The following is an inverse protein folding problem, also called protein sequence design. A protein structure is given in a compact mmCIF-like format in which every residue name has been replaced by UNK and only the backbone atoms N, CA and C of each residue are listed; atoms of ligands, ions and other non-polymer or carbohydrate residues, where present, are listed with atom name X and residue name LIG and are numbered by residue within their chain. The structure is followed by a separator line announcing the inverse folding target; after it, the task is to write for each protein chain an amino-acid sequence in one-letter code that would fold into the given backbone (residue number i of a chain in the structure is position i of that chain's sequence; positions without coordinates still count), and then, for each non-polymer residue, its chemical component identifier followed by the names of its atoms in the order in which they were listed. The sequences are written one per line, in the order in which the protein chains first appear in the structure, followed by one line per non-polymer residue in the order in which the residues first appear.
data_IF_627159820884
#
_entry.id   IF_627159820884
#
_cell.length_a   1.000
_cell.length_b   1.000
_cell.length_c   1.000
_cell.angle_alpha   90.00
_cell.angle_beta   90.00
_cell.angle_gamma   90.00
#
_symmetry.space_group_name_H-M   'P 1'
#
loop_
_entity.id
_entity.type
_entity.pdbx_description
1 polymer ?
#
# COMPACT_ATOMS: atom_id res chain seq x y z
N UNK A 1 -14.79 -2.11 -29.17
CA UNK A 1 -14.49 -3.93 -28.10
C UNK A 1 -14.05 -3.35 -26.53
N UNK A 2 -14.52 -3.77 -25.67
CA UNK A 2 -14.07 -3.24 -24.55
C UNK A 2 -12.59 -4.60 -24.06
N UNK A 3 -11.60 -4.19 -23.57
CA UNK A 3 -10.51 -4.49 -23.64
C UNK A 3 -10.37 -4.96 -21.83
N UNK A 4 -10.43 -6.17 -21.34
CA UNK A 4 -10.30 -6.76 -20.25
C UNK A 4 -9.07 -7.36 -19.69
N UNK A 5 -8.54 -6.93 -19.12
CA UNK A 5 -7.01 -7.61 -18.33
C UNK A 5 -7.62 -8.44 -17.01
N UNK A 6 -7.72 -9.69 -17.06
CA UNK A 6 -7.64 -10.35 -15.66
C UNK A 6 -6.13 -10.14 -14.74
N UNK A 7 -6.90 -9.27 -13.61
CA UNK A 7 -5.47 -9.08 -12.52
C UNK A 7 -5.47 -10.83 -11.81
N UNK A 8 -4.29 -10.72 -11.65
CA UNK A 8 -3.63 -11.66 -10.60
C UNK A 8 -2.59 -10.86 -9.66
N UNK A 9 -2.66 -11.21 -8.13
CA UNK A 9 -2.04 -10.90 -7.37
C UNK A 9 -1.78 -11.37 -6.17
N UNK A 10 0.01 -10.96 -6.07
CA UNK A 10 0.62 -11.71 -5.11
C UNK A 10 0.70 -10.69 -3.88
N UNK A 11 0.64 -11.30 -2.69
CA UNK A 11 1.03 -10.47 -1.33
C UNK A 11 -0.12 -9.71 -1.18
N UNK A 12 -1.10 -9.88 -1.47
CA UNK A 12 -2.33 -8.94 -2.36
C UNK A 12 -2.84 -7.66 -0.82
N UNK A 13 -2.59 -8.59 0.51
CA UNK A 13 -3.27 -7.43 1.44
C UNK A 13 -4.67 -7.21 1.72
N UNK A 14 -5.27 -6.75 2.16
CA UNK A 14 -6.48 -6.29 2.46
C UNK A 14 -6.96 -5.91 1.11
N UNK A 15 -6.16 -5.82 -0.02
CA UNK A 15 -6.87 -4.95 -1.41
C UNK A 15 -6.86 -3.65 -1.68
N UNK A 16 -6.05 -3.28 -1.82
CA UNK A 16 -5.92 -1.76 -1.92
C UNK A 16 -5.23 -1.38 -3.33
N UNK A 17 -4.29 -2.18 -4.20
CA UNK A 17 -4.21 -2.83 -5.38
C UNK A 17 -5.44 -3.09 -5.78
N UNK A 18 -5.80 -4.12 -5.45
CA UNK A 18 -7.09 -4.75 -6.25
C UNK A 18 -7.88 -3.20 -6.23
N UNK A 19 -8.65 -2.77 -5.40
CA UNK A 19 -9.41 -1.83 -5.00
C UNK A 19 -9.50 -0.62 -6.31
N UNK A 20 -7.97 -0.48 -6.35
CA UNK A 20 -8.00 0.46 -7.23
C UNK A 20 -7.72 0.17 -9.08
N UNK A 21 -8.18 -1.54 -8.83
CA UNK A 21 -7.34 -1.68 -9.93
C UNK A 21 -9.02 -1.77 -10.50
N UNK A 22 -9.79 -2.52 -9.63
CA UNK A 22 -11.31 -2.78 -10.36
C UNK A 22 -12.45 -1.25 -10.58
N UNK A 23 -11.86 -0.39 -9.97
CA UNK A 23 -12.19 0.91 -9.91
C UNK A 23 -11.52 1.42 -10.83
N UNK A 24 -10.79 1.15 -11.21
CA UNK A 24 -10.03 2.03 -12.44
C UNK A 24 -11.23 2.37 -13.62
N UNK A 25 -11.55 3.66 -14.16
CA UNK A 25 -12.56 3.92 -14.98
C UNK A 25 -11.71 5.04 -16.45
N UNK A 26 -11.71 3.74 -17.54
CA UNK A 26 -10.73 4.38 -18.73
C UNK A 26 -11.65 3.75 -19.73
N UNK A 27 -12.63 4.40 -20.73
CA UNK A 27 -13.49 4.38 -21.94
C UNK A 27 -13.17 2.70 -22.26
N UNK A 28 -13.67 1.96 -22.46
CA UNK A 28 -13.72 0.60 -23.35
C UNK A 28 -12.70 -0.28 -22.68
N UNK A 29 -12.10 0.71 -21.63
CA UNK A 29 -11.28 -0.70 -20.96
C UNK A 29 -11.19 -1.04 -19.15
N UNK A 30 -11.16 -2.22 -18.66
CA UNK A 30 -11.25 -2.71 -17.64
C UNK A 30 -10.18 -3.86 -17.21
N UNK A 31 -10.81 -3.44 -15.55
CA UNK A 31 -9.30 -4.84 -14.59
C UNK A 31 -10.43 -5.68 -14.16
N UNK A 32 -9.94 -7.06 -14.13
CA UNK A 32 -11.33 -7.81 -13.52
C UNK A 32 -10.47 -8.40 -12.76
N UNK A 33 -10.73 -9.15 -11.30
CA UNK A 33 -9.86 -9.95 -10.39
C UNK A 33 -10.34 -11.38 -10.98
N UNK A 34 -8.70 -12.06 -11.29
CA UNK A 34 -8.63 -13.51 -11.50
C UNK A 34 -8.26 -14.56 -10.32
N UNK A 35 -7.24 -13.55 -9.80
CA UNK A 35 -6.84 -14.59 -8.39
C UNK A 35 -6.07 -13.40 -7.14
N UNK A 36 -6.11 -14.44 -6.60
CA UNK A 36 -5.08 -13.47 -4.92
C UNK A 36 -4.37 -14.67 -4.00
N UNK A 37 -3.61 -14.36 -3.76
CA UNK A 37 -3.21 -14.75 -2.65
C UNK A 37 -2.10 -14.17 -1.66
N UNK A 38 -2.65 -13.74 -0.18
CA UNK A 38 -1.46 -13.43 1.04
C UNK A 38 -1.61 -14.83 1.74
N UNK A 39 -0.63 -14.64 2.99
CA UNK A 39 -0.69 -16.00 3.88
C UNK A 39 -1.68 -15.25 5.41
N UNK A 40 -2.24 -14.12 5.59
CA UNK A 40 -2.62 -13.62 6.43
C UNK A 40 -4.46 -14.28 6.33
N UNK A 41 -5.05 -15.02 7.16
CA UNK A 41 -6.15 -15.14 7.23
C UNK A 41 -7.25 -13.82 6.94
N UNK A 42 -6.87 -13.10 8.26
CA UNK A 42 -8.04 -12.12 8.24
C UNK A 42 -8.21 -11.32 6.64
N UNK A 43 -6.78 -11.03 6.53
CA UNK A 43 -6.56 -10.38 5.25
C UNK A 43 -7.12 -10.73 3.91
N UNK A 44 -6.78 -12.11 3.77
CA UNK A 44 -8.15 -12.46 2.89
C UNK A 44 -9.15 -12.59 2.87
N UNK A 45 -9.41 -12.80 4.17
CA UNK A 45 -11.47 -12.39 4.21
C UNK A 45 -11.44 -10.95 3.96
N UNK A 46 -11.07 -9.87 4.17
CA UNK A 46 -10.91 -8.76 3.99
C UNK A 46 -10.83 -8.69 2.47
N UNK A 47 -10.13 -9.12 1.97
CA UNK A 47 -9.92 -8.93 0.50
C UNK A 47 -11.01 -9.86 -0.38
N UNK A 48 -11.43 -11.42 -0.13
CA UNK A 48 -12.42 -11.71 -0.50
C UNK A 48 -13.55 -10.85 -0.65
N UNK A 49 -14.41 -10.48 0.76
CA UNK A 49 -15.37 -9.35 0.84
C UNK A 49 -15.52 -8.53 0.11
N UNK A 50 -14.32 -7.77 0.03
CA UNK A 50 -14.53 -6.37 -0.72
C UNK A 50 -14.43 -6.72 -2.59
N UNK A 51 -13.34 -7.60 -2.47
CA UNK A 51 -12.93 -7.55 -4.52
C UNK A 51 -13.54 -8.54 -4.76
N UNK A 52 -13.99 -9.71 -4.53
CA UNK A 52 -14.58 -11.20 -5.35
C UNK A 52 -15.34 -12.09 -4.23
N UNK A 53 -16.30 -11.15 -3.61
CA UNK A 53 -17.80 -12.18 -2.62
C UNK A 53 -17.98 -13.64 -3.41
N UNK A 54 -18.27 -13.15 -4.60
CA UNK A 54 -18.69 -13.87 -5.81
C UNK A 54 -18.05 -15.64 -6.59
N UNK A 55 -16.73 -15.20 -5.71
CA UNK A 55 -15.53 -16.57 -5.89
C UNK A 55 -14.55 -16.54 -5.10
N UNK A 56 -14.66 -16.65 -3.77
CA UNK A 56 -14.13 -16.69 -2.67
C UNK A 56 -12.51 -17.69 -2.87
N UNK A 57 -13.13 -18.87 -3.85
CA UNK A 57 -11.97 -20.12 -4.08
C UNK A 57 -10.81 -19.51 -4.72
N UNK A 58 -11.14 -18.04 -5.13
CA UNK A 58 -10.16 -17.36 -6.42
C UNK A 58 -8.85 -16.65 -5.27
N UNK A 59 -8.84 -16.81 -3.83
CA UNK A 59 -8.61 -16.55 -2.86
C UNK A 59 -7.60 -17.49 -2.55
N UNK A 60 -5.92 -17.73 -2.50
CA UNK A 60 -5.47 -18.96 -1.99
C UNK A 60 -5.13 -18.23 -0.65
N UNK A 61 -5.39 -18.51 0.27
CA UNK A 61 -5.19 -17.99 1.48
C UNK A 61 -4.17 -19.03 2.23
N UNK A 62 -3.00 -18.95 2.05
CA UNK A 62 -1.58 -19.93 2.12
C UNK A 62 0.04 -19.25 2.01
N UNK A 63 0.93 -19.29 2.24
CA UNK A 63 2.30 -18.99 2.42
C UNK A 63 2.99 -19.22 0.64
N UNK A 64 3.21 -17.83 -0.04
CA UNK A 64 3.77 -17.71 -1.10
C UNK A 64 4.49 -19.26 -1.33
N UNK A 65 5.19 -20.30 -0.66
CA UNK A 65 6.08 -21.15 -0.57
C UNK A 65 5.38 -22.21 -1.10
N UNK A 66 4.11 -22.25 -0.53
CA UNK A 66 3.14 -23.31 -0.50
C UNK A 66 2.05 -23.57 -1.87
N UNK A 67 2.21 -22.17 -2.64
CA UNK A 67 1.57 -22.36 -3.58
C UNK A 67 1.79 -22.29 -4.78
N UNK A 68 1.02 -23.53 -5.49
CA UNK A 68 1.48 -23.72 -6.65
C UNK A 68 0.90 -23.34 -7.80
N UNK A 69 1.80 -22.41 -8.65
CA UNK A 69 1.80 -21.61 -9.64
C UNK A 69 0.95 -22.36 -10.64
N UNK A 70 0.83 -23.93 -11.18
CA UNK A 70 0.34 -24.33 -12.46
C UNK A 70 -1.22 -24.47 -12.00
N UNK A 71 -1.77 -24.20 -10.68
CA UNK A 71 -2.99 -23.96 -10.83
C UNK A 71 -3.53 -22.83 -10.49
N UNK A 72 -3.31 -21.77 -10.89
CA UNK A 72 -3.45 -20.72 -11.20
C UNK A 72 -3.92 -20.30 -12.18
N UNK A 73 -5.26 -19.70 -12.47
CA UNK A 73 -5.70 -19.17 -13.55
C UNK A 73 -5.13 -18.25 -14.79
N UNK A 74 -5.05 -18.34 -15.58
CA UNK A 74 -3.97 -17.26 -16.77
C UNK A 74 -4.83 -16.14 -16.58
N UNK A 75 -3.74 -15.33 -16.43
CA UNK A 75 -3.87 -13.70 -16.23
C UNK A 75 -3.54 -12.85 -17.06
N UNK A 76 -3.72 -11.81 -17.72
CA UNK A 76 -3.29 -10.48 -18.66
C UNK A 76 -2.50 -9.75 -17.80
N UNK A 77 -2.80 -9.49 -16.18
CA UNK A 77 -1.94 -8.80 -15.55
C UNK A 77 -1.18 -9.18 -14.14
N UNK A 78 -0.17 -8.70 -13.34
CA UNK A 78 -0.15 -9.31 -12.20
C UNK A 78 0.34 -7.86 -11.39
N UNK A 79 -0.20 -7.85 -10.31
CA UNK A 79 0.38 -6.89 -9.29
C UNK A 79 1.09 -7.70 -8.34
N UNK A 80 2.13 -7.26 -7.42
CA UNK A 80 2.61 -7.81 -6.29
C UNK A 80 3.02 -6.88 -5.51
N UNK A 81 2.87 -6.80 -4.07
CA UNK A 81 3.85 -6.02 -2.88
C UNK A 81 5.07 -6.99 -2.16
N UNK A 82 5.88 -6.85 -2.58
CA UNK A 82 6.69 -8.04 -2.08
C UNK A 82 7.25 -7.40 -0.49
N UNK A 83 7.72 -8.03 0.80
CA UNK A 83 7.84 -7.24 1.93
C UNK A 83 9.06 -7.13 1.60
N UNK A 84 10.19 -6.35 2.16
CA UNK A 84 11.54 -5.55 1.65
C UNK A 84 12.36 -6.14 3.19
N UNK A 85 12.09 -7.14 3.64
CA UNK A 85 12.12 -7.78 4.80
C UNK A 85 13.79 -8.77 4.53
N UNK A 86 13.81 -9.46 3.27
CA UNK A 86 14.39 -10.47 2.79
C UNK A 86 15.89 -10.24 2.71
N UNK A 87 16.25 -8.66 2.28
CA UNK A 87 17.50 -8.18 1.97
C UNK A 87 18.59 -8.09 3.04
N UNK A 88 17.95 -8.03 4.44
CA UNK A 88 18.90 -7.90 5.70
C UNK A 88 19.90 -9.35 5.21
N UNK A 89 19.16 -10.04 4.95
CA UNK A 89 20.03 -11.60 5.03
C UNK A 89 20.70 -12.05 3.87
N UNK A 90 20.93 -10.93 2.82
CA UNK A 90 21.75 -11.41 1.39
C UNK A 90 23.23 -11.17 1.72
N UNK A 91 23.14 -11.48 3.07
CA UNK A 91 25.01 -11.69 3.41
C UNK A 91 25.81 -13.30 2.81
N UNK A 92 25.02 -14.21 2.63
CA UNK A 92 25.24 -15.25 2.31
C UNK A 92 24.54 -15.70 0.04
N UNK A 93 25.94 -15.99 -0.15
CA UNK A 93 25.67 -16.02 -1.56
C UNK A 93 24.84 -17.57 -2.08
N UNK A 94 23.82 -17.79 -2.33
CA UNK A 94 23.23 -18.61 -1.62
C UNK A 94 21.73 -18.12 -3.10
N UNK A 95 22.43 -18.54 -4.22
CA UNK A 95 21.69 -18.23 -5.83
C UNK A 95 20.70 -19.27 -5.16
N UNK A 96 19.42 -19.16 -6.20
CA UNK A 96 18.15 -19.57 -6.54
C UNK A 96 17.87 -21.25 -6.50
N UNK A 97 19.16 -21.62 -5.32
CA UNK A 97 19.28 -23.19 -4.79
C UNK A 97 19.12 -23.18 -3.38
N UNK A 98 18.70 -22.08 -2.26
CA UNK A 98 18.23 -21.78 -0.80
C UNK A 98 16.77 -22.34 -1.03
N UNK A 99 15.84 -23.14 0.21
CA UNK A 99 15.14 -23.48 0.75
C UNK A 99 14.24 -22.38 0.57
N UNK A 100 14.22 -20.87 0.61
CA UNK A 100 13.50 -19.28 0.63
C UNK A 100 14.46 -18.87 -0.29
N UNK A 101 14.20 -19.04 -1.50
CA UNK A 101 14.36 -17.69 -2.26
C UNK A 101 14.06 -16.29 -1.76
N UNK A 102 14.34 -15.17 -2.40
CA UNK A 102 13.97 -13.64 -2.27
C UNK A 102 12.11 -13.48 -2.22
N UNK A 103 11.21 -12.97 -1.54
CA UNK A 103 10.08 -12.92 -1.88
C UNK A 103 9.01 -12.71 -3.53
N UNK A 104 10.31 -11.59 -3.48
CA UNK A 104 9.90 -10.82 -5.26
C UNK A 104 10.22 -11.78 -6.36
N UNK A 105 10.65 -13.25 -5.96
CA UNK A 105 11.05 -14.76 -6.59
C UNK A 105 9.81 -14.82 -7.39
N UNK A 106 8.95 -14.78 -6.60
CA UNK A 106 7.61 -15.46 -6.76
C UNK A 106 6.91 -14.53 -8.18
N UNK A 107 7.01 -13.42 -7.70
CA UNK A 107 6.28 -12.63 -8.48
C UNK A 107 7.12 -12.61 -9.96
N UNK A 108 8.37 -13.20 -10.48
CA UNK A 108 9.15 -13.22 -11.14
C UNK A 108 8.68 -14.78 -12.03
N UNK A 109 8.65 -15.71 -10.81
CA UNK A 109 7.97 -16.94 -11.38
C UNK A 109 6.84 -16.50 -12.54
N UNK A 110 5.85 -15.97 -11.79
CA UNK A 110 4.63 -15.99 -12.54
C UNK A 110 4.50 -15.12 -13.93
N UNK A 111 5.88 -14.04 -13.92
CA UNK A 111 6.07 -13.36 -14.49
C UNK A 111 6.37 -14.30 -16.31
N UNK A 112 7.32 -15.58 -15.44
CA UNK A 112 7.78 -16.03 -16.71
C UNK A 112 6.96 -17.54 -17.01
N UNK A 113 6.34 -17.72 -15.90
CA UNK A 113 4.79 -18.71 -16.50
C UNK A 113 4.04 -18.08 -17.54
N UNK A 114 3.38 -17.43 -17.05
CA UNK A 114 2.45 -16.74 -17.27
C UNK A 114 2.18 -15.50 -18.60
N UNK A 115 3.35 -14.95 -18.49
CA UNK A 115 3.49 -13.72 -19.59
C UNK A 115 2.47 -12.54 -19.74
N UNK A 116 2.27 -11.92 -18.15
CA UNK A 116 0.91 -10.79 -18.53
C UNK A 116 1.58 -9.78 -19.45
N UNK A 117 0.38 -9.08 -20.41
CA UNK A 117 0.95 -8.16 -20.68
C UNK A 117 1.77 -6.86 -19.93
N UNK A 118 1.10 -6.98 -18.86
CA UNK A 118 1.69 -5.70 -18.00
C UNK A 118 1.47 -6.25 -16.34
N UNK A 119 2.56 -5.60 -15.54
CA UNK A 119 2.88 -5.72 -13.81
C UNK A 119 2.97 -4.57 -13.30
N UNK A 120 2.59 -4.68 -12.45
CA UNK A 120 3.06 -3.65 -10.98
C UNK A 120 3.22 -4.46 -10.20
N UNK A 121 4.89 -4.01 -9.75
CA UNK A 121 5.48 -4.39 -8.45
C UNK A 121 5.57 -3.12 -7.72
N UNK A 122 5.16 -3.44 -6.50
CA UNK A 122 5.10 -2.26 -5.17
C UNK A 122 6.05 -2.88 -4.00
N UNK A 123 6.97 -1.77 -3.43
CA UNK A 123 7.74 -1.75 -2.25
C UNK A 123 8.09 -0.43 -1.58
N UNK A 124 8.73 -0.15 -0.39
CA UNK A 124 8.42 0.81 0.52
C UNK A 124 9.97 1.07 -0.39
N UNK A 125 9.62 3.18 -0.21
CA UNK A 125 10.75 3.67 -0.99
C UNK A 125 12.24 3.51 -0.48
N UNK A 126 12.09 3.00 0.60
CA UNK A 126 13.65 2.61 1.11
C UNK A 126 14.42 1.51 0.37
N UNK A 127 13.87 1.03 -0.49
CA UNK A 127 14.17 -0.17 -1.33
C UNK A 127 15.33 0.36 -2.21
N UNK A 128 15.17 1.88 -2.37
CA UNK A 128 16.63 2.37 -3.45
C UNK A 128 17.70 2.47 -2.84
N UNK A 129 18.00 2.64 -1.52
CA UNK A 129 18.96 2.53 -0.39
C UNK A 129 19.71 0.85 0.31
N UNK A 130 18.37 0.02 -0.07
CA UNK A 130 18.69 -1.27 1.04
C UNK A 130 20.16 -1.51 -0.16
N UNK A 131 21.05 -2.03 0.62
CA UNK A 131 22.06 -2.41 0.51
C UNK A 131 22.84 -1.89 -0.57
N UNK A 132 22.73 -0.67 -0.51
CA UNK A 132 23.57 0.01 -1.43
C UNK A 132 22.85 0.19 -2.54
N UNK A 133 21.75 0.05 -2.86
CA UNK A 133 20.72 0.13 -4.06
C UNK A 133 21.30 -1.24 -4.53
N UNK A 134 21.96 -2.19 -4.50
CA UNK A 134 22.03 -3.70 -5.05
C UNK A 134 21.14 -4.47 -5.28
N UNK A 135 20.16 -4.81 -4.07
CA UNK A 135 18.78 -5.29 -3.76
C UNK A 135 17.91 -4.54 -5.15
N UNK A 136 17.74 -3.25 -5.01
CA UNK A 136 17.01 -2.71 -6.41
C UNK A 136 17.27 -3.13 -7.39
N UNK A 137 18.61 -3.08 -8.07
CA UNK A 137 19.01 -3.63 -9.20
C UNK A 137 19.05 -4.43 -9.79
N UNK A 138 19.37 -5.49 -8.66
CA UNK A 138 18.65 -6.93 -9.13
C UNK A 138 17.49 -7.22 -9.63
N UNK A 139 16.67 -6.52 -8.91
CA UNK A 139 14.95 -6.92 -9.00
C UNK A 139 14.60 -6.37 -10.59
N UNK A 140 15.13 -5.06 -10.59
CA UNK A 140 15.12 -4.55 -12.14
C UNK A 140 15.78 -5.94 -13.25
N UNK A 141 16.63 -5.94 -13.02
CA UNK A 141 17.31 -6.73 -13.61
C UNK A 141 17.00 -7.99 -14.36
N UNK A 142 16.31 -8.78 -12.71
CA UNK A 142 15.43 -9.93 -12.58
C UNK A 142 13.89 -10.10 -13.70
N UNK A 143 13.27 -8.66 -13.49
CA UNK A 143 12.14 -8.13 -14.51
C UNK A 143 12.26 -8.31 -16.02
N UNK A 144 13.79 -7.27 -16.00
CA UNK A 144 14.03 -7.02 -17.33
C UNK A 144 14.45 -8.11 -18.12
N UNK A 145 14.93 -9.15 -17.48
CA UNK A 145 15.58 -10.64 -17.92
C UNK A 145 14.10 -11.59 -18.05
N UNK A 146 13.15 -11.23 -17.55
CA UNK A 146 12.06 -11.85 -17.55
C UNK A 146 10.74 -11.27 -18.73
N UNK A 147 11.41 -10.86 -19.50
CA UNK A 147 10.80 -10.27 -21.04
C UNK A 147 10.02 -8.73 -21.08
N UNK A 148 10.29 -8.11 -19.78
CA UNK A 148 9.78 -6.48 -19.68
C UNK A 148 10.35 -5.66 -19.91
N UNK A 149 9.87 -4.22 -20.37
CA UNK A 149 10.76 -3.16 -20.28
C UNK A 149 9.47 -2.59 -19.16
N UNK A 150 10.64 -1.52 -17.98
CA UNK A 150 10.41 -1.19 -16.32
C UNK A 150 10.09 0.17 -16.66
N UNK A 151 9.48 0.54 -15.69
CA UNK A 151 9.19 1.57 -15.53
C UNK A 151 9.19 2.36 -13.78
N UNK A 152 10.42 1.93 -13.08
CA UNK A 152 9.98 2.70 -11.54
C UNK A 152 10.14 4.11 -11.41
N UNK A 153 9.06 4.29 -10.44
CA UNK A 153 9.30 5.68 -9.87
C UNK A 153 8.71 5.10 -8.74
N UNK A 154 9.54 6.43 -7.72
CA UNK A 154 9.31 6.82 -6.42
C UNK A 154 7.82 7.52 -6.23
N UNK A 155 6.60 7.13 -6.08
CA UNK A 155 4.91 8.03 -5.77
C UNK A 155 5.52 8.94 -4.76
N UNK A 156 5.21 9.26 -4.26
CA UNK A 156 4.71 10.43 -2.98
C UNK A 156 3.07 10.77 -3.18
N UNK A 157 2.38 9.66 -2.63
CA UNK A 157 1.04 9.68 -2.78
C UNK A 157 0.27 11.04 -2.39
N UNK A 158 1.03 12.14 -1.37
CA UNK A 158 0.48 13.26 -1.19
C UNK A 158 0.49 14.48 -2.13
N UNK A 159 1.30 14.03 -3.26
CA UNK A 159 1.42 15.16 -4.48
C UNK A 159 0.04 14.29 -5.20
N UNK A 160 -0.56 13.26 -5.11
CA UNK A 160 -1.78 12.86 -5.96
C UNK A 160 -2.81 13.06 -5.01
N UNK A 161 -3.41 14.26 -4.20
CA UNK A 161 -4.07 14.12 -3.55
C UNK A 161 -4.55 13.00 -2.68
N UNK A 162 -3.97 12.15 -2.17
CA UNK A 162 -4.17 11.29 -0.88
C UNK A 162 -3.80 11.94 0.17
N UNK A 163 -4.73 12.19 1.23
CA UNK A 163 -4.33 12.44 2.70
C UNK A 163 -3.35 12.11 3.55
N UNK A 164 -2.18 11.40 3.13
CA UNK A 164 -0.87 10.68 3.31
C UNK A 164 0.63 11.23 2.90
N UNK A 165 1.42 11.73 3.77
CA UNK A 165 2.87 11.39 3.19
C UNK A 165 3.16 9.70 2.98
N UNK A 166 2.81 9.36 2.22
CA UNK A 166 3.20 7.73 1.87
C UNK A 166 3.68 7.88 0.64
N UNK A 167 5.34 7.44 0.78
CA UNK A 167 6.05 7.14 -0.45
C UNK A 167 6.44 5.68 -0.55
N UNK A 168 5.87 5.11 -1.78
CA UNK A 168 6.25 3.99 -2.41
C UNK A 168 6.81 3.80 -3.58
N UNK A 169 7.93 2.83 -3.61
CA UNK A 169 8.64 2.45 -5.27
C UNK A 169 7.85 1.54 -5.99
N UNK A 170 7.26 2.09 -7.39
CA UNK A 170 6.19 1.09 -7.86
C UNK A 170 6.76 0.76 -9.29
N UNK A 171 7.15 -0.07 -9.83
CA UNK A 171 7.56 -0.66 -11.12
C UNK A 171 6.34 -0.87 -11.98
N UNK A 172 6.27 -0.43 -13.52
CA UNK A 172 5.33 -0.85 -13.71
C UNK A 172 6.28 -1.27 -14.99
N UNK A 173 5.90 -2.90 -15.00
CA UNK A 173 6.70 -3.22 -16.39
C UNK A 173 5.46 -3.90 -17.44
N UNK A 174 6.09 -3.45 -18.60
CA UNK A 174 5.14 -3.36 -20.11
C UNK A 174 6.43 -4.92 -20.84
N UNK A 175 5.40 -6.16 -21.28
CA UNK A 175 6.43 -7.04 -21.93
C UNK A 175 6.90 -6.49 -23.44
N UNK A 176 7.76 -6.92 -23.49
CA UNK A 176 8.59 -6.46 -24.20
C UNK A 176 8.22 -6.37 -25.97
N UNK A 177 7.18 -7.74 -26.43
CA UNK A 177 6.73 -8.00 -27.90
C UNK A 177 5.72 -6.77 -28.08
N UNK A 178 4.81 -5.61 -26.90
CA UNK A 178 3.73 -4.85 -27.02
C UNK A 178 4.54 -3.74 -27.70
N UNK A 179 4.09 -2.83 -28.04
CA UNK A 179 4.38 -1.51 -28.87
C UNK A 179 3.58 0.13 -27.76
N UNK A 180 3.53 -0.69 -26.78
CA UNK A 180 3.04 0.27 -25.50
C UNK A 180 4.19 0.86 -24.88
N UNK A 181 4.22 2.11 -24.45
CA UNK A 181 5.45 2.98 -23.69
C UNK A 181 4.57 3.35 -22.55
N UNK A 182 4.70 3.03 -20.99
CA UNK A 182 4.10 3.23 -20.16
C UNK A 182 4.45 5.21 -19.61
N UNK A 183 3.90 6.24 -18.96
CA UNK A 183 4.38 7.38 -19.03
C UNK A 183 3.84 7.61 -17.51
N UNK A 184 4.53 8.09 -16.91
CA UNK A 184 4.26 8.39 -15.09
C UNK A 184 3.18 9.39 -15.06
N UNK A 185 1.99 9.31 -14.59
CA UNK A 185 0.92 10.54 -14.31
C UNK A 185 1.59 11.74 -13.66
N UNK A 186 1.21 12.57 -14.24
CA UNK A 186 1.79 14.22 -13.53
C UNK A 186 0.58 14.01 -12.50
N UNK A 187 1.30 15.03 -11.49
CA UNK A 187 0.66 14.66 -10.04
C UNK A 187 0.36 16.37 -10.27
N UNK A 188 0.61 17.19 -10.66
CA UNK A 188 -0.21 17.97 -11.18
C UNK A 188 -1.51 18.58 -11.05
N UNK A 189 -2.59 17.26 -11.47
CA UNK A 189 -3.53 17.37 -11.57
C UNK A 189 -4.35 17.51 -10.43
N UNK A 190 -3.57 17.24 -8.98
CA UNK A 190 -4.40 17.01 -8.27
C UNK A 190 -3.64 18.13 -7.31
N UNK A 191 -4.68 18.42 -6.10
CA UNK A 191 -4.55 19.29 -5.18
C UNK A 191 -4.17 18.36 -3.96
N UNK A 192 -3.14 19.02 -2.81
CA UNK A 192 -3.25 18.55 -1.35
C UNK A 192 -4.71 18.38 -0.64
N UNK A 193 -4.94 16.66 -0.31
CA UNK A 193 -6.07 16.81 0.88
C UNK A 193 -5.35 16.57 1.94
N UNK A 194 -5.99 17.41 2.98
CA UNK A 194 -5.51 17.17 4.23
C UNK A 194 -5.93 16.23 5.17
N UNK A 195 -5.62 15.83 6.32
CA UNK A 195 -6.60 14.95 7.31
C UNK A 195 -7.62 15.50 7.69
N UNK A 196 -8.14 16.93 8.21
CA UNK A 196 -9.60 17.28 8.17
C UNK A 196 -10.31 16.92 7.11
N UNK A 197 -9.94 17.12 5.85
CA UNK A 197 -11.00 16.98 4.52
C UNK A 197 -11.55 15.24 4.81
N UNK A 198 -10.27 14.68 4.51
CA UNK A 198 -10.53 13.38 4.74
C UNK A 198 -11.15 12.73 5.51
N UNK A 199 -11.11 13.36 6.95
CA UNK A 199 -12.04 12.43 7.93
C UNK A 199 -12.99 12.87 8.31
N UNK A 200 -13.54 14.61 8.28
CA UNK A 200 -14.69 15.29 8.60
C UNK A 200 -14.94 15.53 7.51
N UNK A 201 -15.15 15.18 6.04
CA UNK A 201 -15.88 16.26 4.96
C UNK A 201 -15.54 14.71 3.52
N UNK A 202 -16.71 14.17 3.64
CA UNK A 202 -18.13 14.26 4.58
C UNK A 202 -17.85 13.20 6.16
N UNK A 203 -18.41 13.29 7.23
CA UNK A 203 -18.73 13.24 8.26
C UNK A 203 -18.68 12.02 8.19
N UNK A 204 -17.73 11.27 9.05
CA UNK A 204 -17.72 9.69 8.73
C UNK A 204 -19.09 8.75 9.66
N UNK A 205 -19.98 7.97 8.91
CA UNK A 205 -21.05 7.50 9.14
C UNK A 205 -20.99 7.20 10.58
N UNK A 206 -22.24 7.34 11.82
CA UNK A 206 -21.69 6.65 12.74
C UNK A 206 -21.70 5.08 13.15
N UNK A 207 -22.12 4.82 12.30
CA UNK A 207 -22.30 3.06 11.72
C UNK A 207 -21.58 2.80 11.21
N UNK A 208 -20.55 3.10 10.57
CA UNK A 208 -19.59 3.04 9.44
C UNK A 208 -18.52 1.36 10.47
N UNK A 209 -18.54 0.37 9.54
CA UNK A 209 -17.60 -0.68 9.87
C UNK A 209 -16.21 -0.57 10.34
N UNK A 210 -15.76 -0.95 11.06
CA UNK A 210 -14.28 -0.50 12.02
C UNK A 210 -14.00 0.78 12.51
N UNK A 211 -14.64 1.87 13.19
CA UNK A 211 -15.32 2.81 13.69
C UNK A 211 -15.02 2.27 15.42
N UNK A 212 -15.07 1.80 15.72
CA UNK A 212 -14.91 1.71 17.01
C UNK A 212 -13.62 2.28 17.75
N UNK A 213 -13.92 2.94 19.09
CA UNK A 213 -12.69 3.69 19.57
C UNK A 213 -11.75 2.82 20.18
N UNK A 214 -10.57 3.30 20.64
CA UNK A 214 -9.73 2.48 21.13
C UNK A 214 -9.65 3.22 22.49
N UNK A 215 -9.92 2.20 23.74
CA UNK A 215 -9.70 2.43 25.22
C UNK A 215 -8.32 3.10 25.37
N UNK A 216 -7.79 4.12 25.71
CA UNK A 216 -7.24 4.68 26.30
C UNK A 216 -6.91 4.87 27.94
N UNK A 217 -5.82 4.44 28.20
CA UNK A 217 -5.78 4.62 30.17
C UNK A 217 -5.74 6.18 30.22
N UNK A 218 -6.22 6.85 31.18
CA UNK A 218 -6.43 7.68 32.58
C UNK A 218 -4.83 8.82 31.83
N UNK A 219 -3.69 8.13 32.43
CA UNK A 219 -2.70 8.40 32.31
C UNK A 219 -2.11 9.05 30.37
N UNK A 220 -2.89 8.43 29.47
CA UNK A 220 -2.10 8.63 27.85
C UNK A 220 -3.47 9.71 28.04
N UNK A 221 -4.69 9.77 28.41
CA UNK A 221 -5.87 10.91 28.24
C UNK A 221 -5.13 12.01 28.68
N UNK A 222 -4.65 12.39 30.09
CA UNK A 222 -4.02 13.28 30.56
C UNK A 222 -2.72 13.73 29.74
N UNK A 223 -1.85 12.96 29.49
CA UNK A 223 -1.37 13.49 28.85
C UNK A 223 -0.69 14.14 27.08
N UNK A 224 -2.43 13.42 27.02
CA UNK A 224 -2.16 14.32 25.78
C UNK A 224 -3.08 15.35 25.54
N UNK A 225 -3.33 15.72 26.56
CA UNK A 225 -3.94 17.39 27.01
C UNK A 225 -3.28 18.24 26.62
N UNK A 226 -2.11 18.05 26.70
CA UNK A 226 -0.71 18.74 26.81
C UNK A 226 -0.03 18.57 25.13
N UNK A 227 -0.44 17.90 24.33
CA UNK A 227 0.06 17.72 23.09
C UNK A 227 -0.67 18.38 22.68
N UNK A 228 -0.22 19.61 21.18
CA UNK A 228 -1.03 20.30 20.23
C UNK A 228 -0.78 19.41 18.70
N UNK A 229 -1.82 19.65 17.63
CA UNK A 229 -1.84 19.33 16.84
C UNK A 229 -0.29 19.23 16.26
N UNK A 230 0.22 18.36 15.37
CA UNK A 230 1.47 18.27 14.71
C UNK A 230 2.45 17.48 15.88
N UNK A 231 2.29 18.14 17.38
CA UNK A 231 3.78 17.67 18.22
C UNK A 231 3.52 16.19 18.79
N UNK A 232 4.55 15.35 19.22
CA UNK A 232 5.00 14.51 20.24
C UNK A 232 5.09 15.01 21.60
N UNK A 233 5.16 13.34 22.01
CA UNK A 233 5.69 13.38 23.28
C UNK A 233 6.99 14.19 23.67
N UNK A 234 7.78 14.65 22.75
CA UNK A 234 9.41 15.15 23.13
C UNK A 234 9.02 16.34 22.57
N UNK A 235 8.22 16.95 21.65
CA UNK A 235 7.91 18.40 21.27
C UNK A 235 7.37 19.39 22.22
N UNK A 236 5.59 18.49 23.03
CA UNK A 236 5.30 19.13 24.16
C UNK A 236 5.80 19.66 24.70
N UNK A 237 5.50 20.61 25.69
CA UNK A 237 5.62 21.48 26.76
C UNK A 237 4.43 20.03 28.23
N UNK A 238 5.13 18.96 28.40
CA UNK A 238 4.55 17.82 29.11
C UNK A 238 4.92 18.01 30.31
N UNK A 239 3.89 18.23 31.40
CA UNK A 239 4.47 18.09 33.35
C UNK A 239 5.28 16.94 33.70
N UNK A 240 6.54 17.43 34.05
CA UNK A 240 7.16 16.13 34.85
C UNK A 240 6.91 14.40 34.90
N UNK A 241 5.05 14.88 35.73
CA UNK A 241 5.27 13.42 36.52
C UNK A 241 4.28 13.05 35.19
N UNK A 242 3.74 13.42 33.75
CA UNK A 242 3.20 13.06 32.39
C UNK A 242 4.58 12.61 31.46
N UNK A 243 5.66 12.73 31.91
CA UNK A 243 6.83 12.78 30.80
C UNK A 243 7.15 11.54 31.09
N UNK A 244 7.70 11.11 29.77
CA UNK A 244 8.02 9.49 29.03
C UNK A 244 9.32 9.77 29.74
N UNK A 245 9.86 8.32 30.82
CA UNK A 245 10.96 8.13 31.26
C UNK A 245 11.68 7.13 30.05
N UNK A 246 12.16 7.23 29.00
CA UNK A 246 12.76 6.40 28.00
C UNK A 246 13.76 6.57 28.04
N UNK A 247 14.69 5.23 28.27
CA UNK A 247 16.02 5.02 27.73
C UNK A 247 16.39 4.51 26.23
N UNK A 248 17.29 5.74 25.71
CA UNK A 248 17.51 5.31 24.42
C UNK A 248 16.78 6.56 23.54
N UNK A 249 16.95 5.78 22.11
CA UNK A 249 16.43 6.87 20.94
C UNK A 249 14.87 7.22 21.19
N UNK A 250 14.90 8.74 21.07
CA UNK A 250 13.61 9.41 20.91
C UNK A 250 12.37 9.14 20.12
N UNK A 251 11.77 8.24 19.67
CA UNK A 251 10.91 7.91 18.37
C UNK A 251 9.86 8.92 18.14
N UNK A 252 9.85 9.73 17.01
CA UNK A 252 9.03 11.17 16.56
C UNK A 252 7.61 10.75 16.44
N UNK A 253 7.74 9.42 16.49
CA UNK A 253 6.31 8.77 16.38
C UNK A 253 5.44 8.65 17.59
N UNK A 254 6.10 8.67 18.69
CA UNK A 254 5.27 8.79 19.98
C UNK A 254 4.35 9.65 20.91
N UNK A 255 2.86 9.12 20.58
CA UNK A 255 2.18 10.09 21.06
C UNK A 255 2.06 11.43 20.17
N UNK A 256 2.26 11.11 19.01
CA UNK A 256 2.06 12.14 17.80
C UNK A 256 0.71 11.89 17.13
N UNK A 257 0.05 13.59 17.39
CA UNK A 257 -1.14 14.39 17.23
C UNK A 257 -1.34 14.45 15.02
N UNK A 258 -1.91 14.11 14.67
CA UNK A 258 -1.73 14.68 13.26
C UNK A 258 -1.79 16.23 13.22
N UNK A 259 -1.47 16.90 12.45
CA UNK A 259 -1.87 18.45 12.36
C UNK A 259 -3.18 17.84 11.20
N UNK A 260 -4.52 19.10 11.15
CA UNK A 260 -5.73 18.29 10.47
C UNK A 260 -5.51 19.47 9.12
N UNK A 261 -4.72 20.33 9.05
CA UNK A 261 -4.33 21.10 7.95
C UNK A 261 -3.04 20.50 6.97
N UNK A 262 -2.81 19.60 7.10
CA UNK A 262 -1.66 18.78 6.24
C UNK A 262 -2.25 17.14 6.16
N UNK A 263 -1.77 16.99 4.87
CA UNK A 263 -2.01 15.04 4.79
C UNK A 263 -0.91 14.57 5.93
N UNK A 264 -1.39 13.36 6.66
CA UNK A 264 -1.26 12.33 7.73
C UNK A 264 0.28 12.05 7.45
N UNK A 265 1.23 11.60 8.20
CA UNK A 265 2.25 10.92 8.19
C UNK A 265 1.85 9.19 7.67
N UNK A 266 2.52 8.87 7.33
CA UNK A 266 2.49 7.54 7.05
C UNK A 266 1.52 6.83 7.86
N UNK A 267 0.62 6.22 7.67
CA UNK A 267 0.16 5.47 8.74
C UNK A 267 0.62 4.23 8.50
N UNK A 268 0.92 3.84 9.86
CA UNK A 268 1.86 1.97 10.07
C UNK A 268 1.12 1.15 10.11
N UNK A 269 0.66 -0.48 9.96
CA UNK A 269 0.23 -1.26 10.60
C UNK A 269 0.66 -1.55 12.17
N UNK A 270 2.41 -1.40 12.55
CA UNK A 270 2.31 -1.33 13.81
C UNK A 270 1.57 -0.09 14.60
N UNK A 271 1.76 -0.62 15.72
CA UNK A 271 1.02 0.66 17.38
C UNK A 271 0.20 -0.01 18.18
N UNK A 272 0.62 0.44 19.06
CA UNK A 272 0.48 0.05 20.77
C UNK A 272 0.83 1.12 21.52
N UNK A 273 -0.28 1.14 22.23
CA UNK A 273 0.71 2.36 23.77
C UNK A 273 1.01 3.67 22.97
N UNK A 274 2.08 4.14 23.02
CA UNK A 274 2.38 5.47 22.74
C UNK A 274 1.91 5.41 21.01
N UNK A 275 2.58 4.96 20.18
CA UNK A 275 2.78 4.38 18.80
C UNK A 275 1.42 4.61 17.62
N UNK A 276 0.23 5.23 18.65
CA UNK A 276 -0.61 4.84 17.90
C UNK A 276 -0.79 6.29 17.03
N UNK A 277 -1.80 6.75 16.01
CA UNK A 277 -1.64 8.05 15.64
C UNK A 277 -2.96 8.29 16.57
N UNK A 278 -2.49 9.47 17.10
CA UNK A 278 -3.84 10.67 17.76
C UNK A 278 -4.34 11.70 16.78
N UNK A 279 -5.54 11.54 17.66
CA UNK A 279 -6.47 12.77 16.78
C UNK A 279 -5.98 14.20 17.38
N UNK A 280 -5.98 14.90 16.23
CA UNK A 280 -5.48 16.63 16.58
C UNK A 280 -6.17 16.90 17.75
N UNK A 281 -7.93 17.45 17.69
CA UNK A 281 -8.54 18.05 18.99
C UNK A 281 -9.16 16.65 19.92
N UNK A 282 -9.20 15.90 20.07
CA UNK A 282 -9.32 14.69 20.65
C UNK A 282 -8.35 13.75 21.46
N UNK A 283 -9.07 13.33 22.53
CA UNK A 283 -8.06 13.24 23.11
C UNK A 283 -7.54 11.59 23.85
N UNK A 284 -7.76 11.10 22.03
CA UNK A 284 -7.45 9.21 21.52
C UNK A 284 -7.10 9.23 20.55
N UNK A 285 -6.59 7.46 20.78
CA UNK A 285 -6.18 7.66 18.87
C UNK A 285 -7.28 7.59 17.77
N UNK A 286 -6.70 7.43 16.91
CA UNK A 286 -7.55 6.87 15.80
C UNK A 286 -8.19 5.56 15.86
N UNK A 287 -9.84 6.33 15.06
CA UNK A 287 -10.34 5.17 14.98
C UNK A 287 -9.99 4.39 13.90
N UNK A 288 -9.68 2.75 13.57
CA UNK A 288 -9.71 2.16 12.05
C UNK A 288 -10.40 2.52 10.95
N UNK A 289 -11.20 2.90 10.91
CA UNK A 289 -12.11 3.95 9.71
C UNK A 289 -11.69 4.99 9.27
N UNK A 290 -11.21 6.16 10.32
CA UNK A 290 -10.36 7.33 10.35
C UNK A 290 -8.95 6.82 9.66
N UNK A 291 -8.12 5.84 9.79
CA UNK A 291 -7.07 5.22 9.74
C UNK A 291 -7.57 4.83 7.79
N UNK A 292 -8.27 4.38 7.62
CA UNK A 292 -8.76 3.61 6.08
C UNK A 292 -9.23 4.70 5.29
N UNK A 293 -9.81 5.81 5.58
CA UNK A 293 -9.89 7.26 4.75
C UNK A 293 -8.64 8.15 4.64
N UNK A 294 -7.51 7.96 5.53
CA UNK A 294 -6.32 8.02 5.26
C UNK A 294 -5.32 7.41 4.37
N UNK A 295 -5.75 6.46 3.85
CA UNK A 295 -5.11 5.48 2.97
C UNK A 295 -6.46 5.33 1.78
N UNK A 296 -7.60 6.17 1.57
CA UNK A 296 -8.33 5.89 1.03
C UNK A 296 -9.04 5.12 0.96
N UNK A 297 -9.54 4.15 1.69
CA UNK A 297 -10.52 3.43 1.57
C UNK A 297 -11.74 3.95 1.32
N UNK A 298 -12.90 3.32 0.66
CA UNK A 298 -14.35 4.03 1.09
C UNK A 298 -14.79 3.41 2.37
N UNK A 299 -16.26 4.23 2.52
CA UNK A 299 -16.71 4.11 4.17
C UNK A 299 -17.57 2.12 4.40
N UNK A 300 -17.89 2.17 3.13
CA UNK A 300 -18.42 0.51 2.99
C UNK A 300 -17.16 -0.50 2.92
N UNK A 301 -16.14 -0.02 2.83
CA UNK A 301 -15.13 -1.28 2.76
C UNK A 301 -14.98 -1.91 3.90
N UNK A 302 -15.42 -3.14 4.43
CA UNK A 302 -15.02 -3.92 5.98
C UNK A 302 -14.09 -4.37 5.67
N UNK A 303 -13.52 -4.03 6.91
CA UNK A 303 -12.05 -4.88 6.70
C UNK A 303 -12.37 -5.97 8.06
N UNK A 304 -12.18 -7.29 7.89
CA UNK A 304 -12.05 -8.17 8.70
C UNK A 304 -11.27 -8.38 9.88
N UNK A 305 -11.43 -9.05 11.21
CA UNK A 305 -10.72 -9.81 12.02
C UNK A 305 -10.36 -8.75 13.11
N UNK A 306 -9.69 -8.97 14.27
CA UNK A 306 -9.38 -7.83 15.58
C UNK A 306 -9.25 -6.28 15.21
N UNK A 307 -9.56 -5.53 16.33
CA UNK A 307 -8.92 -4.47 15.84
C UNK A 307 -7.58 -4.13 15.50
N UNK A 308 -6.50 -5.04 16.14
CA UNK A 308 -5.18 -4.74 15.91
C UNK A 308 -4.93 -5.58 14.48
N UNK A 309 -5.56 -6.93 13.83
CA UNK A 309 -5.29 -6.96 12.60
C UNK A 309 -5.70 -6.20 11.49
N UNK A 310 -6.98 -5.23 11.66
CA UNK A 310 -7.78 -4.12 10.97
C UNK A 310 -6.65 -3.07 11.05
N UNK A 311 -5.45 -2.38 11.99
CA UNK A 311 -5.18 -1.79 11.94
C UNK A 311 -3.73 -1.97 10.91
N UNK A 312 -3.34 -3.37 11.03
CA UNK A 312 -2.19 -3.91 10.31
C UNK A 312 -2.79 -4.02 8.64
N UNK A 313 -3.94 -4.30 8.79
CA UNK A 313 -4.29 -3.87 7.24
C UNK A 313 -4.18 -2.76 6.26
N UNK A 314 -4.79 -1.71 7.21
CA UNK A 314 -4.86 -0.60 6.69
C UNK A 314 -3.75 -0.34 6.34
N UNK A 315 -2.57 -0.18 7.39
CA UNK A 315 -0.93 0.27 7.57
C UNK A 315 -0.09 -0.06 6.77
N UNK A 316 -0.09 -1.81 6.56
CA UNK A 316 0.27 -2.44 4.91
C UNK A 316 -0.26 -2.20 3.60
N UNK A 317 -1.27 -1.55 3.55
CA UNK A 317 -2.20 -1.42 1.76
C UNK A 317 -1.38 0.15 1.42
N UNK A 318 -1.66 -0.37 0.03
CA UNK A 318 -1.23 1.00 -0.58
C UNK A 318 -2.30 1.80 -0.80
N UNK A 319 -2.75 2.76 -1.38
CA UNK A 319 -3.64 3.95 -1.20
C UNK A 319 -4.27 3.49 -2.13
N UNK A 320 -5.61 3.31 -1.75
CA UNK A 320 -6.79 2.95 -2.68
C UNK A 320 -7.03 3.54 -4.04
N UNK A 321 -6.67 4.87 -3.44
CA UNK A 321 -7.35 5.88 -5.22
C UNK A 321 -5.67 6.40 -5.26
N UNK A 322 -4.58 6.39 -4.95
CA UNK A 322 -3.28 5.89 -5.28
C UNK A 322 -2.93 4.82 -6.03
N UNK A 323 -3.37 3.84 -6.04
CA UNK A 323 -3.68 2.53 -6.87
C UNK A 323 -4.64 2.73 -7.63
N UNK A 324 -5.16 3.30 -7.86
CA UNK A 324 -6.42 3.66 -8.98
C UNK A 324 -5.71 4.92 -9.91
N UNK A 325 -5.48 5.64 -9.80
CA UNK A 325 -4.62 6.92 -10.97
C UNK A 325 -3.34 5.59 -11.25
N UNK A 326 -2.98 4.81 -10.68
CA UNK A 326 -1.67 4.36 -11.40
C UNK A 326 -2.27 3.26 -12.50
N UNK A 327 -3.29 2.58 -12.32
CA UNK A 327 -4.27 1.48 -13.15
C UNK A 327 -5.16 2.82 -14.21
N UNK A 328 -5.77 3.42 -13.89
CA UNK A 328 -6.26 4.33 -14.86
C UNK A 328 -4.85 4.48 -15.86
N UNK A 329 -3.41 5.10 -15.40
CA UNK A 329 -2.64 5.40 -16.73
C UNK A 329 -1.89 4.18 -17.40
N UNK A 330 -1.94 3.11 -16.61
CA UNK A 330 -2.12 2.08 -17.20
C UNK A 330 -2.72 1.61 -18.40
N UNK A 331 -4.05 1.59 -18.30
CA UNK A 331 -4.60 1.67 -18.54
C UNK A 331 -5.33 2.03 -20.53
N UNK A 332 -4.90 3.85 -19.92
CA UNK A 332 -4.48 4.76 -21.10
C UNK A 332 -3.72 4.39 -21.82
N UNK A 333 -2.12 4.43 -21.43
CA UNK A 333 -1.43 3.47 -22.18
C UNK A 333 -1.63 2.57 -23.02
N UNK A 334 -2.64 1.50 -22.62
CA UNK A 334 -3.55 0.46 -23.50
C UNK A 334 -4.34 1.06 -24.44
N UNK A 335 -5.16 2.08 -23.74
CA UNK A 335 -6.04 2.64 -24.72
C UNK A 335 -6.09 3.79 -26.06
N UNK A 336 -4.55 4.11 -25.58
CA UNK A 336 -3.73 5.38 -27.08
C UNK A 336 -4.34 6.59 -26.27
N UNK A 337 -4.87 6.60 -24.99
CA UNK A 337 -5.05 7.78 -24.65
C UNK A 337 -4.04 8.59 -24.00
N UNK A 338 -3.83 9.84 -24.41
CA UNK A 338 -2.99 10.65 -24.35
C UNK A 338 -3.25 11.35 -22.57
N UNK A 339 -2.25 11.45 -21.74
CA UNK A 339 -2.46 12.09 -20.48
C UNK A 339 -1.29 12.84 -20.10
N UNK A 340 -1.36 13.37 -19.07
CA UNK A 340 -0.22 14.27 -19.21
C UNK A 340 0.62 13.54 -17.76
N UNK A 341 1.84 13.75 -18.56
CA UNK A 341 2.84 12.54 -17.55
C UNK A 341 3.92 13.58 -16.82
N UNK A 342 4.99 13.04 -16.15
CA UNK A 342 6.45 13.48 -15.81
C UNK A 342 7.54 12.59 -16.54
N UNK A 343 9.06 13.06 -16.21
CA UNK A 343 9.68 12.30 -16.42
C UNK A 343 9.93 11.27 -15.19
N UNK A 344 10.26 10.18 -15.18
CA UNK A 344 10.91 9.41 -13.95
C UNK A 344 12.00 9.62 -13.27
N UNK A 345 11.48 9.69 -11.99
CA UNK A 345 12.14 10.29 -11.04
C UNK A 345 13.38 9.45 -10.37
N UNK A 346 14.12 8.45 -11.29
CA UNK A 346 14.73 7.18 -11.08
C UNK A 346 15.68 7.03 -12.15
N UNK A 347 16.34 8.03 -12.72
CA UNK A 347 17.06 7.29 -14.21
C UNK A 347 18.02 6.28 -13.86
N UNK A 348 17.80 5.56 -15.23
CA UNK A 348 18.79 4.73 -15.40
C UNK A 348 20.33 4.89 -14.87
#
# INVERSE_FOLDING_TARGET
MNEVFRLGELFCGPGGLAWGAINANVPGMKIEHAWANDYDYDTCQTYTRNICPESPETVYCEDVHLLDLDKLGPIDALAFGFPCNDFSVVGEQLGFKGKFGPLYSYGISVLLQYKPKWFLAENVGGIKSANDGLAFKRIQADMINAGYRIYPNLYKFENYGIPQARHRMIIIGIRNDLPYEFKIPSPELYSNTTCREAIENPPIPSDAPNNEYTKQSTQVIERLKYIKPGQNAFTADIPEELQLKVKGAKISQIYKRLDPEKPSYTITGSGGGGTHVYHWSENRALTNRERARLQTFPDDFVFEGSKESVRKQIGMAVPAQGAKIIFEAILKTFAGIEYPFVGASIRE
#
